data_IF_857298842477
#
_entry.id   IF_857298842477
#
_cell.length_a   1.000
_cell.length_b   1.000
_cell.length_c   1.000
_cell.angle_alpha   90.00
_cell.angle_beta   90.00
_cell.angle_gamma   90.00
#
_symmetry.space_group_name_H-M   'P 1'
#
loop_
_entity.id
_entity.type
_entity.pdbx_description
1 polymer ?
#
# COMPACT_ATOMS: atom_id res chain seq x y z
N UNK A 1 -4.72 11.27 1.07
CA UNK A 1 -3.34 11.70 0.63
C UNK A 1 -2.02 10.85 0.16
N UNK A 2 -1.33 11.37 0.16
CA UNK A 2 -0.24 10.24 -0.23
C UNK A 2 1.19 9.69 0.51
N UNK A 3 2.17 9.28 0.67
CA UNK A 3 3.45 9.29 2.15
C UNK A 3 2.95 8.96 3.08
N UNK A 4 3.37 10.93 4.33
CA UNK A 4 2.95 10.34 5.52
C UNK A 4 1.29 11.09 5.54
N UNK A 5 0.81 11.90 4.73
CA UNK A 5 -0.30 11.92 4.56
C UNK A 5 -1.80 11.12 4.76
N UNK A 6 -1.24 9.71 4.01
CA UNK A 6 -2.06 8.22 3.78
C UNK A 6 -2.75 7.65 5.80
N UNK A 7 -3.76 7.78 5.33
CA UNK A 7 -4.36 6.95 6.61
C UNK A 7 -5.44 5.42 6.13
N UNK A 8 -4.24 4.45 6.44
CA UNK A 8 -4.65 3.43 5.89
C UNK A 8 -5.80 2.74 6.95
N UNK A 9 -6.75 2.55 6.34
CA UNK A 9 -8.41 1.70 7.28
C UNK A 9 -8.55 0.29 7.17
N UNK A 10 -7.29 -0.20 7.74
CA UNK A 10 -7.08 -1.84 8.15
C UNK A 10 -8.48 -2.44 8.53
N UNK A 11 -9.52 -1.92 9.32
CA UNK A 11 -10.79 -2.50 9.78
C UNK A 11 -11.58 -2.37 8.33
N UNK A 12 -11.11 -1.65 7.37
CA UNK A 12 -12.14 -1.84 6.23
C UNK A 12 -11.57 -2.67 5.06
N UNK A 13 -10.51 -3.44 5.46
CA UNK A 13 -10.03 -4.05 4.24
C UNK A 13 -10.29 -5.47 4.73
N UNK A 14 -10.56 -6.19 3.58
CA UNK A 14 -11.11 -7.39 3.36
C UNK A 14 -10.36 -8.35 2.28
N UNK A 15 -11.08 -9.37 2.56
CA UNK A 15 -10.72 -10.64 1.55
C UNK A 15 -11.95 -11.41 1.42
N UNK A 16 -12.58 -10.98 0.44
CA UNK A 16 -13.92 -11.40 0.00
C UNK A 16 -15.00 -11.47 0.80
N UNK A 17 -14.87 -10.02 1.41
CA UNK A 17 -15.47 -10.18 2.80
C UNK A 17 -15.11 -10.39 3.90
N UNK A 18 -14.35 -11.13 4.21
CA UNK A 18 -13.70 -11.37 5.14
C UNK A 18 -12.36 -10.26 5.70
N UNK A 19 -12.29 -9.77 7.51
CA UNK A 19 -11.22 -9.24 8.25
C UNK A 19 -10.11 -9.54 7.52
N UNK A 20 -9.07 -8.62 6.98
CA UNK A 20 -7.53 -8.92 6.48
C UNK A 20 -6.82 -9.66 7.69
N UNK A 21 -7.75 -9.01 8.85
CA UNK A 21 -6.57 -9.64 10.31
C UNK A 21 -6.65 -10.50 10.59
N UNK A 22 -7.77 -12.21 9.71
CA UNK A 22 -7.96 -12.88 9.88
C UNK A 22 -6.67 -14.09 9.00
N UNK A 23 -5.92 -13.29 8.05
CA UNK A 23 -5.27 -13.83 7.17
C UNK A 23 -3.79 -13.49 7.45
N UNK A 24 -3.66 -12.70 7.90
CA UNK A 24 -2.08 -11.79 8.17
C UNK A 24 -1.91 -10.88 9.75
N UNK A 25 -0.57 -11.62 10.20
CA UNK A 25 -0.42 -11.33 11.43
C UNK A 25 -0.07 -9.42 11.22
N UNK A 26 -0.35 -8.64 12.35
CA UNK A 26 0.12 -7.26 12.57
C UNK A 26 1.55 -7.21 12.17
N UNK A 27 2.61 -7.63 12.08
CA UNK A 27 3.20 -7.12 11.35
C UNK A 27 3.39 -7.12 10.24
N UNK A 28 3.29 -8.35 9.42
CA UNK A 28 2.79 -8.09 7.75
C UNK A 28 1.67 -7.45 7.39
N UNK A 29 0.89 -6.86 7.98
CA UNK A 29 -0.01 -5.67 7.49
C UNK A 29 0.55 -4.00 7.79
N UNK A 30 1.71 -4.04 8.83
CA UNK A 30 2.00 -2.50 8.83
C UNK A 30 3.06 -2.30 7.83
N UNK A 31 4.14 -3.79 7.50
CA UNK A 31 4.73 -3.95 6.17
C UNK A 31 4.35 -3.54 4.96
N UNK A 32 3.31 -3.86 4.55
CA UNK A 32 2.33 -4.21 3.41
C UNK A 32 1.88 -2.03 3.26
N UNK A 33 1.43 -1.73 4.55
CA UNK A 33 0.94 -0.57 5.06
C UNK A 33 1.98 0.34 4.75
N UNK A 34 3.40 0.08 4.94
CA UNK A 34 4.48 1.22 4.49
C UNK A 34 5.12 0.96 3.13
N UNK A 35 4.81 -0.41 2.59
CA UNK A 35 5.42 -0.15 1.46
C UNK A 35 4.21 0.38 0.53
N UNK A 36 2.54 0.21 0.68
CA UNK A 36 1.92 1.08 0.30
C UNK A 36 2.09 2.37 -0.12
N UNK A 37 2.45 3.45 1.01
CA UNK A 37 2.49 4.67 1.80
C UNK A 37 4.12 5.04 0.46
N UNK A 38 4.88 4.45 0.31
CA UNK A 38 5.97 4.35 -0.78
C UNK A 38 5.61 3.69 -2.47
N UNK A 39 5.17 3.36 -2.45
CA UNK A 39 4.28 2.43 -3.39
C UNK A 39 5.33 3.74 -4.60
N UNK A 40 4.47 5.00 -5.17
CA UNK A 40 4.86 5.57 -5.78
C UNK A 40 6.48 5.76 -6.03
N UNK A 41 7.28 5.53 -4.83
CA UNK A 41 8.71 6.10 -4.83
C UNK A 41 9.78 5.08 -5.29
N UNK A 42 8.94 3.80 -4.78
CA UNK A 42 9.25 2.26 -4.98
C UNK A 42 9.49 2.48 -6.54
N UNK A 43 8.07 2.30 -7.45
CA UNK A 43 8.80 2.62 -9.17
C UNK A 43 9.62 3.74 -9.26
N UNK A 44 9.37 4.89 -9.30
CA UNK A 44 10.28 5.88 -9.73
C UNK A 44 11.75 5.31 -9.46
N UNK A 45 11.86 4.73 -8.00
CA UNK A 45 13.62 4.05 -7.99
C UNK A 45 13.81 3.04 -8.71
N UNK A 46 12.63 2.17 -8.97
CA UNK A 46 12.88 1.61 -10.52
C UNK A 46 13.27 2.19 -11.69
N UNK A 47 12.41 3.37 -12.18
CA UNK A 47 12.28 3.84 -13.39
C UNK A 47 13.58 4.78 -14.18
N UNK A 48 13.71 4.95 -12.69
CA UNK A 48 15.17 6.38 -12.42
C UNK A 48 14.79 7.29 -12.86
N UNK A 49 13.70 7.59 -14.03
CA UNK A 49 13.50 8.55 -15.05
C UNK A 49 12.34 8.44 -15.49
N UNK A 50 10.96 8.94 -14.37
CA UNK A 50 9.64 9.45 -14.52
C UNK A 50 9.27 7.89 -13.41
N UNK A 51 8.07 8.43 -13.27
CA UNK A 51 7.33 7.54 -12.41
C UNK A 51 6.02 6.81 -12.47
N UNK A 52 5.00 5.70 -11.88
CA UNK A 52 4.30 5.12 -12.50
C UNK A 52 2.75 5.99 -13.12
N UNK A 53 2.84 4.65 -14.33
CA UNK A 53 1.60 5.34 -15.48
C UNK A 53 0.72 4.54 -15.39
N UNK A 54 0.89 3.29 -15.72
CA UNK A 54 -0.05 2.44 -15.68
C UNK A 54 -1.14 2.15 -14.36
N UNK A 55 -0.86 2.58 -13.52
CA UNK A 55 -2.11 1.72 -12.15
C UNK A 55 -2.43 3.38 -11.68
N UNK A 56 -2.13 4.87 -12.08
CA UNK A 56 -2.71 5.83 -12.27
C UNK A 56 -3.37 6.17 -13.32
N UNK A 57 -3.51 5.94 -14.40
CA UNK A 57 -4.26 5.37 -15.17
C UNK A 57 -5.46 5.10 -15.69
#
# INVERSE_FOLDING_TARGET
GHGDTMVPLVSYTTIAGIPLTQFLGSERIEALIERTRKGGAEIVAHLKTGSAYYAPS
#
